data_IF_129788094368
#
_entry.id   IF_129788094368
#
_cell.length_a   1.000
_cell.length_b   1.000
_cell.length_c   1.000
_cell.angle_alpha   90.00
_cell.angle_beta   90.00
_cell.angle_gamma   90.00
#
_symmetry.space_group_name_H-M   'P 1'
#
loop_
_entity.id
_entity.type
_entity.pdbx_description
1 polymer ?
#
# COMPACT_ATOMS: atom_id res chain seq x y z
N UNK A 1 0.10 17.63 48.03
CA UNK A 1 -1.69 17.42 47.66
C UNK A 1 -2.22 18.58 47.51
N UNK A 2 -3.06 18.72 46.75
CA UNK A 2 -3.87 19.95 46.24
C UNK A 2 -5.19 20.06 46.79
N UNK A 3 -5.11 20.42 48.07
CA UNK A 3 -6.52 20.37 48.63
C UNK A 3 -7.71 21.31 48.10
N UNK A 4 -8.46 20.96 46.99
CA UNK A 4 -9.31 21.57 46.75
C UNK A 4 -10.71 21.86 47.14
N UNK A 5 -10.95 21.29 48.44
CA UNK A 5 -12.12 20.97 48.65
C UNK A 5 -12.31 21.96 50.10
N UNK A 6 -11.72 23.05 50.65
CA UNK A 6 -12.05 24.35 51.22
C UNK A 6 -12.83 25.10 50.75
N UNK A 7 -13.94 25.39 50.83
CA UNK A 7 -14.66 26.60 50.65
C UNK A 7 -14.45 28.18 51.22
N UNK A 8 -13.05 28.46 52.02
CA UNK A 8 -12.58 29.96 52.59
C UNK A 8 -11.07 29.68 52.52
N UNK A 9 -11.19 30.28 51.18
CA UNK A 9 -9.91 30.34 50.75
C UNK A 9 -9.41 32.09 50.35
N UNK A 10 -8.53 32.75 50.73
CA UNK A 10 -8.40 34.11 50.42
C UNK A 10 -7.78 34.32 49.08
N UNK A 11 -8.20 35.58 48.82
CA UNK A 11 -8.02 35.88 47.09
C UNK A 11 -7.02 35.67 47.00
N UNK A 12 -5.63 35.93 47.14
CA UNK A 12 -4.11 35.55 46.86
C UNK A 12 -3.99 34.39 46.82
N UNK A 13 -4.65 33.60 47.59
CA UNK A 13 -4.70 31.99 47.53
C UNK A 13 -5.20 31.27 46.31
N UNK A 14 -6.11 32.02 45.84
CA UNK A 14 -7.29 31.41 44.59
C UNK A 14 -6.64 31.86 43.47
N UNK A 15 -5.54 33.25 43.25
CA UNK A 15 -5.18 33.41 42.49
C UNK A 15 -3.79 32.56 42.34
N UNK A 16 -3.30 32.54 43.65
CA UNK A 16 -1.99 31.02 43.07
C UNK A 16 -2.15 29.66 43.09
N UNK A 17 -3.40 29.22 43.65
CA UNK A 17 -3.96 28.18 43.22
C UNK A 17 -4.30 28.29 41.47
N UNK A 18 -4.98 28.92 41.20
CA UNK A 18 -5.53 29.32 39.61
C UNK A 18 -4.26 29.02 38.93
N UNK A 19 -3.01 29.41 38.62
CA UNK A 19 -2.06 29.95 38.63
C UNK A 19 -1.53 28.88 37.93
N UNK A 20 -1.35 27.95 39.32
CA UNK A 20 -0.60 26.65 39.29
C UNK A 20 -1.22 25.73 38.71
N UNK A 21 -2.34 25.69 38.56
CA UNK A 21 -3.59 24.89 37.39
C UNK A 21 -3.01 25.38 35.85
N UNK A 22 -3.14 26.92 35.80
CA UNK A 22 -2.89 27.05 33.78
C UNK A 22 -1.25 26.38 34.21
N UNK A 23 -0.33 26.84 34.86
CA UNK A 23 0.76 25.92 34.41
C UNK A 23 0.89 24.39 34.18
N UNK A 24 0.54 23.88 35.35
CA UNK A 24 0.20 22.64 35.18
C UNK A 24 -0.59 22.19 33.72
N UNK A 25 -1.50 22.76 33.45
CA UNK A 25 -2.64 23.02 32.29
C UNK A 25 -1.68 22.98 30.52
N UNK A 26 -0.85 24.30 30.63
CA UNK A 26 0.10 24.34 29.88
C UNK A 26 1.50 23.09 29.71
N UNK A 27 1.85 23.18 30.60
CA UNK A 27 3.43 22.14 30.34
C UNK A 27 2.75 20.66 30.59
N UNK A 28 1.19 20.06 30.71
CA UNK A 28 0.70 18.62 29.82
C UNK A 28 0.34 19.22 28.56
N UNK A 29 -0.22 20.06 27.93
CA UNK A 29 -0.57 20.11 26.61
C UNK A 29 0.21 20.25 25.89
N UNK A 30 1.51 20.48 25.99
CA UNK A 30 2.43 20.42 25.08
C UNK A 30 3.50 18.70 24.93
N UNK A 31 3.14 18.66 25.97
CA UNK A 31 3.56 17.02 26.21
C UNK A 31 3.05 15.80 25.13
N UNK A 32 1.58 16.14 24.96
CA UNK A 32 0.34 15.77 23.46
C UNK A 32 1.01 15.75 22.23
N UNK A 33 1.56 16.74 21.88
CA UNK A 33 2.24 16.96 20.89
C UNK A 33 3.05 16.49 20.21
N UNK A 34 3.99 15.69 21.05
CA UNK A 34 5.18 14.89 20.90
C UNK A 34 4.61 13.59 20.16
N UNK A 35 3.68 12.90 20.85
CA UNK A 35 2.90 11.69 20.51
C UNK A 35 1.98 12.10 19.15
N UNK A 36 1.45 13.43 19.31
CA UNK A 36 0.51 13.64 17.79
C UNK A 36 1.60 13.61 16.70
N UNK A 37 2.70 13.74 16.95
CA UNK A 37 4.15 14.17 15.80
C UNK A 37 3.98 12.88 15.30
N UNK A 38 4.74 11.92 16.39
CA UNK A 38 5.09 10.87 15.93
C UNK A 38 4.10 9.61 15.20
N UNK A 39 2.51 9.75 15.53
CA UNK A 39 1.69 9.55 14.91
C UNK A 39 1.41 9.75 13.78
N UNK A 40 1.95 11.55 12.96
CA UNK A 40 1.52 12.15 12.05
C UNK A 40 2.80 11.18 11.06
N UNK A 41 3.82 11.19 11.56
CA UNK A 41 5.26 10.37 10.85
C UNK A 41 4.91 9.35 10.61
N UNK A 42 4.11 7.95 11.24
CA UNK A 42 3.89 7.03 11.02
C UNK A 42 2.63 7.08 9.65
N UNK A 43 1.89 7.35 9.44
CA UNK A 43 0.71 8.14 8.68
C UNK A 43 1.02 7.91 7.49
N UNK A 44 2.78 8.99 7.62
CA UNK A 44 3.44 9.62 6.39
C UNK A 44 3.85 8.35 5.74
N UNK A 45 4.45 7.74 6.30
CA UNK A 45 5.41 6.45 6.39
C UNK A 45 4.22 5.25 5.60
N UNK A 46 3.23 5.30 6.14
CA UNK A 46 2.65 4.43 5.49
C UNK A 46 2.38 4.56 4.29
N UNK A 47 2.15 5.90 3.99
CA UNK A 47 1.51 6.19 2.69
C UNK A 47 2.70 6.11 1.51
N UNK A 48 4.36 6.64 2.32
CA UNK A 48 4.93 6.08 1.58
C UNK A 48 5.38 4.73 1.33
N UNK A 49 5.28 3.79 1.89
CA UNK A 49 5.35 2.27 2.21
C UNK A 49 4.15 1.73 0.79
N UNK A 50 2.92 1.89 0.92
CA UNK A 50 1.99 1.81 -0.09
C UNK A 50 2.88 2.68 -1.49
N UNK A 51 2.66 3.41 -1.61
CA UNK A 51 3.21 4.54 -3.19
C UNK A 51 4.53 3.17 -3.38
N UNK A 52 5.85 3.12 -2.39
CA UNK A 52 7.16 2.52 -2.52
C UNK A 52 6.56 0.68 -2.91
N UNK A 53 5.45 -0.12 -2.21
CA UNK A 53 5.22 -1.39 -3.01
C UNK A 53 4.29 -1.26 -4.46
N UNK A 54 3.61 -0.38 -4.35
CA UNK A 54 3.41 -0.18 -5.87
C UNK A 54 4.64 0.62 -7.09
N UNK A 55 5.37 1.27 -6.69
CA UNK A 55 6.76 1.71 -7.47
C UNK A 55 7.71 -0.08 -8.14
N UNK A 56 7.89 -0.48 -6.76
CA UNK A 56 8.44 -2.20 -6.81
C UNK A 56 7.58 -2.82 -7.54
N UNK A 57 6.11 -2.97 -7.42
CA UNK A 57 5.30 -3.94 -8.40
C UNK A 57 5.80 -3.18 -10.24
N UNK A 58 5.53 -1.89 -9.83
CA UNK A 58 5.86 -1.10 -11.34
C UNK A 58 7.03 -2.01 -11.89
N UNK A 59 8.46 -1.74 -11.30
CA UNK A 59 9.48 -2.14 -11.60
C UNK A 59 9.52 -3.73 -11.77
N UNK A 60 9.09 -4.37 -10.73
CA UNK A 60 9.12 -5.91 -11.54
C UNK A 60 7.83 -6.65 -12.72
N UNK A 61 7.10 -5.43 -13.30
CA UNK A 61 6.24 -5.85 -14.20
C UNK A 61 6.46 -4.99 -15.43
N UNK A 62 8.02 -4.81 -15.14
CA UNK A 62 8.74 -3.60 -16.34
C UNK A 62 7.93 -2.17 -16.64
N UNK A 63 7.29 -1.89 -15.64
CA UNK A 63 6.61 -0.44 -16.00
C UNK A 63 5.09 -0.72 -16.24
N UNK A 64 4.89 -1.96 -16.95
CA UNK A 64 3.31 -2.19 -16.97
C UNK A 64 1.93 -2.48 -16.01
N UNK A 65 2.28 -2.24 -14.87
CA UNK A 65 1.77 -2.46 -13.81
C UNK A 65 0.34 -1.38 -13.37
N UNK A 66 1.13 0.08 -14.03
CA UNK A 66 0.38 1.04 -13.38
C UNK A 66 -1.12 1.52 -14.82
N UNK A 67 -0.57 1.06 -15.90
CA UNK A 67 -1.57 0.45 -17.07
C UNK A 67 -2.64 -0.49 -16.91
N UNK A 68 -1.82 -2.08 -16.24
CA UNK A 68 -2.35 -3.25 -16.18
C UNK A 68 -4.61 -2.58 -15.76
N UNK A 69 -4.23 -2.04 -14.86
CA UNK A 69 -6.09 -2.25 -14.41
C UNK A 69 -6.77 -1.03 -15.07
N UNK A 70 -6.35 0.11 -15.72
CA UNK A 70 -6.86 0.44 -16.64
C UNK A 70 -7.29 -0.02 -18.06
N UNK A 71 -6.50 -0.78 -18.50
CA UNK A 71 -6.60 -1.84 -19.34
C UNK A 71 -7.45 -3.04 -19.26
N UNK A 72 -6.98 -3.99 -17.78
CA UNK A 72 -8.56 -5.03 -17.72
C UNK A 72 -9.97 -4.13 -17.51
N UNK A 73 -10.13 -3.08 -17.46
CA UNK A 73 -11.07 -2.45 -17.08
C UNK A 73 -11.76 -2.15 -18.36
N UNK A 74 -11.25 -1.44 -19.42
CA UNK A 74 -11.40 -1.35 -20.79
C UNK A 74 -11.72 -2.69 -21.93
N UNK A 75 -11.21 -4.15 -21.10
CA UNK A 75 -11.13 -4.99 -21.59
C UNK A 75 -11.99 -6.01 -20.92
N UNK A 76 -12.73 -5.79 -19.93
CA UNK A 76 -13.48 -6.93 -19.04
C UNK A 76 -14.62 -7.60 -19.87
N UNK A 77 -15.12 -7.17 -20.85
CA UNK A 77 -16.27 -7.63 -21.75
C UNK A 77 -15.79 -8.43 -23.16
N UNK A 78 -14.66 -8.32 -23.47
CA UNK A 78 -14.37 -9.06 -25.15
C UNK A 78 -13.65 -10.45 -24.62
N UNK A 79 -13.34 -11.44 -25.15
CA UNK A 79 -13.31 -12.72 -25.50
C UNK A 79 -11.51 -12.68 -24.54
N UNK A 80 -10.98 -13.65 -23.96
CA UNK A 80 -9.35 -13.71 -23.84
C UNK A 80 -8.37 -14.16 -24.71
N UNK A 81 -9.40 -14.57 -26.00
CA UNK A 81 -8.17 -15.59 -27.13
C UNK A 81 -7.85 -14.43 -27.82
N UNK A 82 -8.73 -13.43 -27.59
CA UNK A 82 -8.32 -12.43 -29.29
C UNK A 82 -7.80 -11.33 -28.65
N UNK A 83 -7.22 -11.28 -28.16
CA UNK A 83 -6.31 -10.08 -27.47
C UNK A 83 -4.76 -10.52 -26.92
N UNK A 84 -4.54 -9.43 -27.73
CA UNK A 84 -2.96 -8.81 -27.46
C UNK A 84 -3.01 -8.26 -26.53
N UNK A 85 -3.10 -9.03 -24.87
CA UNK A 85 -2.89 -8.28 -23.98
C UNK A 85 -1.81 -8.00 -23.13
N UNK A 86 -0.90 -7.24 -22.69
CA UNK A 86 0.07 -7.38 -22.11
C UNK A 86 0.18 -8.29 -20.94
N UNK A 87 -0.93 -8.86 -20.56
CA UNK A 87 -0.90 -10.05 -19.65
C UNK A 87 -0.03 -11.55 -20.33
N UNK A 88 -0.45 -11.70 -21.35
CA UNK A 88 -0.27 -12.66 -21.98
C UNK A 88 1.58 -12.52 -22.41
N UNK A 89 1.84 -11.62 -22.20
CA UNK A 89 3.67 -11.35 -22.65
C UNK A 89 4.29 -11.22 -20.79
N UNK A 90 3.59 -11.04 -20.23
CA UNK A 90 4.31 -10.99 -18.57
C UNK A 90 4.05 -12.08 -18.18
N UNK A 91 3.12 -12.98 -18.51
CA UNK A 91 2.63 -14.11 -17.75
C UNK A 91 2.14 -15.23 -18.60
N UNK A 92 3.16 -15.76 -19.05
CA UNK A 92 3.06 -16.67 -20.37
C UNK A 92 1.84 -18.08 -19.45
N UNK A 93 0.67 -18.82 -20.22
CA UNK A 93 0.04 -19.47 -19.42
C UNK A 93 0.54 -21.07 -20.64
N UNK A 94 1.01 -20.55 -21.66
CA UNK A 94 1.76 -21.85 -22.26
C UNK A 94 2.86 -21.37 -23.04
N UNK A 95 3.78 -22.73 -23.31
CA UNK A 95 5.07 -21.94 -23.66
C UNK A 95 5.75 -23.25 -24.26
N UNK A 96 6.25 -23.10 -25.31
CA UNK A 96 7.36 -23.55 -26.26
C UNK A 96 8.46 -24.39 -26.11
N UNK A 97 8.61 -25.47 -25.42
CA UNK A 97 9.80 -26.38 -25.08
C UNK A 97 10.27 -26.96 -26.09
N UNK A 98 11.78 -26.81 -26.15
CA UNK A 98 12.42 -27.49 -27.32
C UNK A 98 13.65 -28.57 -26.32
N UNK A 99 12.91 -29.73 -26.59
CA UNK A 99 13.78 -30.85 -26.13
C UNK A 99 14.77 -31.18 -27.29
N UNK A 100 16.16 -31.31 -27.30
CA UNK A 100 17.10 -32.07 -27.75
C UNK A 100 17.13 -33.54 -27.42
N UNK A 101 16.90 -34.63 -28.02
CA UNK A 101 17.75 -35.53 -28.18
C UNK A 101 18.34 -36.43 -29.15
N UNK A 102 19.18 -37.54 -28.88
CA UNK A 102 19.99 -37.87 -29.92
C UNK A 102 19.86 -38.95 -30.11
N UNK A 103 19.13 -39.43 -31.69
CA UNK A 103 18.65 -40.29 -32.19
C UNK A 103 19.89 -41.58 -32.57
N UNK A 104 19.07 -42.88 -32.91
CA UNK A 104 20.25 -43.71 -32.43
C UNK A 104 21.34 -44.02 -33.89
N UNK A 105 21.73 -42.75 -34.24
CA UNK A 105 22.29 -42.45 -35.66
C UNK A 105 23.63 -41.23 -34.85
N UNK A 106 23.64 -40.73 -33.64
CA UNK A 106 24.30 -40.29 -33.11
C UNK A 106 23.92 -38.56 -33.64
N UNK A 107 22.85 -38.29 -34.32
CA UNK A 107 22.13 -37.02 -34.92
C UNK A 107 21.19 -35.98 -33.81
N UNK A 108 21.58 -35.19 -34.29
CA UNK A 108 20.49 -34.30 -32.70
C UNK A 108 19.01 -34.27 -33.68
N UNK A 109 17.85 -34.94 -33.11
CA UNK A 109 16.85 -35.06 -32.97
C UNK A 109 15.85 -33.54 -31.94
N UNK A 110 15.26 -32.46 -33.04
CA UNK A 110 14.67 -31.21 -31.95
C UNK A 110 13.32 -31.93 -31.52
N UNK A 111 12.46 -32.46 -30.66
CA UNK A 111 10.81 -32.38 -30.21
C UNK A 111 10.58 -31.27 -30.00
N UNK A 112 9.40 -30.32 -30.38
CA UNK A 112 8.62 -29.55 -29.69
C UNK A 112 7.82 -29.74 -29.09
N UNK A 113 7.62 -29.29 -27.66
CA UNK A 113 6.35 -29.93 -26.82
C UNK A 113 5.86 -28.48 -26.42
N UNK A 114 4.69 -28.16 -26.30
CA UNK A 114 3.25 -27.40 -25.38
C UNK A 114 3.88 -27.73 -23.94
N UNK A 115 4.22 -26.63 -23.00
CA UNK A 115 4.32 -26.96 -21.71
C UNK A 115 3.01 -25.54 -21.17
N UNK A 116 2.05 -26.25 -20.24
CA UNK A 116 1.51 -25.45 -19.53
C UNK A 116 2.40 -24.91 -18.35
N UNK A 117 1.80 -23.68 -17.89
CA UNK A 117 2.09 -22.95 -16.54
C UNK A 117 1.36 -22.76 -15.82
N UNK A 118 0.84 -23.56 -14.93
CA UNK A 118 -0.48 -23.62 -13.81
C UNK A 118 0.08 -22.41 -12.64
N UNK A 119 1.13 -22.07 -12.78
CA UNK A 119 1.35 -21.17 -11.65
C UNK A 119 1.15 -19.82 -12.17
N UNK A 120 1.19 -19.45 -13.38
CA UNK A 120 0.94 -18.06 -14.23
C UNK A 120 -0.50 -17.56 -14.00
N UNK A 121 -1.37 -18.75 -14.36
CA UNK A 121 -2.88 -18.66 -14.50
C UNK A 121 -3.24 -18.30 -12.97
N UNK A 122 -2.76 -18.68 -11.77
CA UNK A 122 -3.00 -18.08 -10.69
C UNK A 122 -2.57 -16.79 -10.80
N UNK A 123 -1.33 -16.21 -10.78
CA UNK A 123 -0.64 -15.16 -10.90
C UNK A 123 -1.42 -14.09 -11.20
N UNK A 124 -1.95 -14.17 -12.40
CA UNK A 124 -2.64 -13.29 -13.54
C UNK A 124 -3.91 -12.66 -12.55
N UNK A 125 -4.78 -13.58 -12.06
CA UNK A 125 -5.64 -13.40 -11.14
C UNK A 125 -5.46 -12.57 -10.06
N UNK A 126 -3.99 -13.40 -8.83
CA UNK A 126 -3.54 -12.12 -7.63
C UNK A 126 -3.37 -10.99 -7.81
N UNK A 127 -2.50 -10.87 -9.10
CA UNK A 127 -2.43 -9.49 -9.89
C UNK A 127 -3.32 -8.52 -9.93
N UNK A 128 -4.15 -8.56 -10.95
CA UNK A 128 -5.75 -8.28 -10.98
C UNK A 128 -6.00 -7.42 -9.31
N UNK A 129 -6.16 -8.34 -8.69
CA UNK A 129 -6.63 -8.47 -7.15
C UNK A 129 -5.79 -7.24 -6.55
N UNK A 130 -4.78 -7.49 -6.47
CA UNK A 130 -4.06 -6.58 -5.69
C UNK A 130 -3.67 -5.17 -6.52
N UNK A 131 -3.62 -5.08 -7.51
CA UNK A 131 -4.30 -3.53 -8.34
C UNK A 131 -5.07 -2.90 -7.44
N UNK A 132 -6.23 -3.09 -7.89
CA UNK A 132 -7.27 -2.66 -7.13
C UNK A 132 -7.36 -2.63 -5.85
N UNK A 133 -6.85 -3.75 -4.91
CA UNK A 133 -6.87 -3.12 -3.70
C UNK A 133 -5.60 -2.24 -3.07
N UNK A 134 -4.59 -1.38 -3.94
CA UNK A 134 -3.26 -0.85 -4.02
C UNK A 134 -3.63 0.25 -3.95
N UNK A 135 -4.76 0.43 -5.02
CA UNK A 135 -5.95 1.97 -5.53
C UNK A 135 -6.24 1.98 -3.95
N UNK A 136 -7.22 1.31 -3.88
CA UNK A 136 -8.45 1.56 -2.76
C UNK A 136 -7.05 2.29 -1.07
N UNK A 137 -5.91 1.27 -1.13
CA UNK A 137 -5.75 1.42 0.28
C UNK A 137 -5.16 3.25 -0.11
N UNK A 138 -4.26 2.98 -0.71
CA UNK A 138 -3.68 4.44 -1.27
C UNK A 138 -4.81 5.91 -1.47
N UNK A 139 -5.85 5.47 -1.68
CA UNK A 139 -7.13 6.61 -1.66
C UNK A 139 -7.59 6.98 -0.05
N UNK A 140 -7.54 5.91 0.21
CA UNK A 140 -7.90 5.37 2.17
C UNK A 140 -6.79 6.19 3.06
N UNK A 141 -5.46 5.81 2.70
CA UNK A 141 -4.09 6.34 3.47
C UNK A 141 -3.99 7.82 3.24
N UNK A 142 -4.45 8.25 2.14
CA UNK A 142 -4.51 9.71 1.35
C UNK A 142 -5.62 10.68 2.28
N UNK A 143 -6.94 9.98 2.02
CA UNK A 143 -7.80 10.65 2.72
C UNK A 143 -7.78 11.07 4.74
N UNK A 144 -7.33 9.88 5.35
CA UNK A 144 -7.00 9.84 6.48
C UNK A 144 -5.65 11.31 6.71
N UNK A 145 -5.07 11.23 5.74
CA UNK A 145 -4.01 12.10 6.09
C UNK A 145 -4.62 13.76 5.76
N UNK A 146 -5.21 13.69 4.58
CA UNK A 146 -5.71 15.21 4.59
C UNK A 146 -6.70 15.28 5.54
N UNK A 147 -7.69 14.30 5.49
CA UNK A 147 -8.45 14.58 6.99
C UNK A 147 -7.59 15.05 8.51
N UNK A 148 -6.58 14.72 8.65
CA UNK A 148 -5.33 14.69 9.87
C UNK A 148 -5.21 16.23 9.16
N UNK A 149 -4.31 16.76 8.50
CA UNK A 149 -4.05 18.43 7.89
C UNK A 149 -5.06 19.05 8.61
N UNK A 150 -6.18 19.48 8.16
CA UNK A 150 -7.52 20.15 7.59
C UNK A 150 -8.08 19.71 9.65
N UNK A 151 -7.74 19.10 10.32
CA UNK A 151 -8.24 19.46 11.94
C UNK A 151 -6.90 19.95 12.74
N UNK A 152 -5.82 20.23 12.31
CA UNK A 152 -4.44 20.74 12.64
C UNK A 152 -4.26 22.30 12.02
N UNK A 153 -4.81 22.56 10.83
CA UNK A 153 -4.99 23.95 10.30
C UNK A 153 -6.36 24.68 11.22
#
# INVERSE_FOLDING_TARGET
MMDLDIGICSEIEKKQKKKLLLDYLWDNLRYHNWWAYRYYVCEFLSLCNVIGQMFLMNKFFDGEFMTFGLDVITHMEADQEDRMDPMIYIFPRMTKCTFYKYGVSGEVERHDAICILPLNVVNEKIYIFLWFWFIILTILTTLTLVRRDAIEI
#
